data_IF_721767941532
#
_entry.id   IF_721767941532
#
_cell.length_a   1.000
_cell.length_b   1.000
_cell.length_c   1.000
_cell.angle_alpha   90.00
_cell.angle_beta   90.00
_cell.angle_gamma   90.00
#
_symmetry.space_group_name_H-M   'P 1'
#
loop_
_entity.id
_entity.type
_entity.pdbx_description
1 polymer ?
#
# COMPACT_ATOMS: atom_id res chain seq x y z
N UNK A 1 15.91 -25.13 5.97
CA UNK A 1 16.46 -25.74 5.49
C UNK A 1 17.39 -26.44 6.47
N UNK A 2 17.80 -25.90 7.87
CA UNK A 2 18.15 -26.77 8.56
C UNK A 2 17.20 -28.21 8.76
N UNK A 3 16.06 -27.97 9.30
CA UNK A 3 15.01 -28.94 9.84
C UNK A 3 14.66 -29.80 8.53
N UNK A 4 14.65 -28.92 6.93
CA UNK A 4 14.64 -30.18 5.98
C UNK A 4 15.21 -30.69 6.39
N UNK A 5 16.40 -30.33 6.41
CA UNK A 5 17.73 -31.82 5.74
C UNK A 5 17.79 -32.80 7.35
N UNK A 6 16.75 -32.58 8.40
CA UNK A 6 16.94 -33.38 9.61
C UNK A 6 15.63 -34.26 8.99
N UNK A 7 14.56 -33.73 8.69
CA UNK A 7 13.88 -34.60 8.10
C UNK A 7 14.04 -35.71 6.85
N UNK A 8 14.40 -35.51 6.47
CA UNK A 8 14.93 -35.76 5.21
C UNK A 8 15.67 -36.92 5.23
N UNK A 9 17.00 -36.86 5.93
CA UNK A 9 18.04 -37.59 6.65
C UNK A 9 17.50 -38.44 7.51
N UNK A 10 16.35 -38.10 8.24
CA UNK A 10 15.19 -39.12 9.08
C UNK A 10 14.68 -40.35 8.76
N UNK A 11 13.76 -39.83 7.31
CA UNK A 11 13.29 -40.51 6.65
C UNK A 11 14.09 -41.78 6.09
N UNK A 12 15.53 -41.06 5.22
CA UNK A 12 16.57 -41.97 4.48
C UNK A 12 16.98 -43.19 5.69
N UNK A 13 16.95 -42.30 6.62
CA UNK A 13 17.44 -43.92 7.50
C UNK A 13 16.26 -44.76 7.97
N UNK A 14 15.65 -44.17 8.74
CA UNK A 14 14.13 -44.63 8.78
C UNK A 14 13.94 -45.99 7.55
N UNK A 15 14.22 -45.60 6.50
CA UNK A 15 13.54 -46.47 5.05
C UNK A 15 15.16 -47.47 5.08
N UNK A 16 16.34 -47.24 5.50
CA UNK A 16 17.62 -48.01 5.51
C UNK A 16 17.64 -48.97 6.44
N UNK A 17 17.26 -48.82 7.48
CA UNK A 17 17.13 -50.03 8.66
C UNK A 17 15.40 -50.48 8.91
N UNK A 18 14.76 -50.01 8.58
CA UNK A 18 13.07 -50.64 7.87
C UNK A 18 13.20 -51.91 6.46
N UNK A 19 14.10 -51.47 5.72
CA UNK A 19 14.31 -52.33 4.85
C UNK A 19 15.65 -53.27 5.42
N UNK A 20 16.50 -53.41 6.36
CA UNK A 20 17.36 -54.33 6.30
C UNK A 20 16.44 -55.16 7.83
N UNK A 21 16.06 -54.48 8.61
CA UNK A 21 14.86 -55.17 9.61
C UNK A 21 14.26 -56.48 8.86
N UNK A 22 13.44 -55.73 7.72
CA UNK A 22 11.98 -56.86 6.73
C UNK A 22 13.23 -57.66 6.38
N UNK A 23 14.46 -57.89 6.11
CA UNK A 23 14.96 -59.46 5.63
C UNK A 23 15.89 -59.67 6.82
N UNK A 24 16.31 -58.93 7.54
CA UNK A 24 17.21 -60.14 8.84
C UNK A 24 16.13 -60.42 10.07
N UNK A 25 15.18 -59.83 9.79
CA UNK A 25 14.43 -60.57 10.93
C UNK A 25 13.48 -61.79 11.30
N UNK A 26 13.06 -62.42 10.07
CA UNK A 26 12.54 -63.86 9.67
C UNK A 26 13.82 -64.62 9.82
N UNK A 27 15.20 -64.09 9.45
CA UNK A 27 16.04 -65.38 9.68
C UNK A 27 16.63 -65.13 11.31
N UNK A 28 16.60 -63.94 11.82
CA UNK A 28 17.12 -63.93 13.28
C UNK A 28 16.24 -65.13 13.97
N UNK A 29 15.13 -65.09 13.82
CA UNK A 29 13.45 -65.34 14.80
C UNK A 29 13.91 -67.17 14.68
N UNK A 30 14.28 -67.21 13.08
CA UNK A 30 14.42 -69.12 12.87
C UNK A 30 15.63 -69.19 13.61
N UNK A 31 16.85 -68.44 13.54
CA UNK A 31 18.34 -68.88 14.48
C UNK A 31 18.19 -69.07 15.91
N UNK A 32 17.60 -68.37 16.04
CA UNK A 32 17.24 -67.81 18.06
C UNK A 32 16.19 -68.95 18.57
N UNK A 33 15.25 -69.64 17.95
CA UNK A 33 14.38 -70.79 17.95
C UNK A 33 13.31 -70.37 19.13
N UNK A 34 12.88 -69.37 18.85
CA UNK A 34 11.75 -68.31 19.97
C UNK A 34 10.60 -69.39 19.29
N UNK A 35 10.21 -70.00 20.18
CA UNK A 35 9.15 -71.04 20.26
C UNK A 35 7.83 -70.34 20.35
N UNK A 36 7.99 -69.57 21.35
CA UNK A 36 6.69 -68.47 21.53
C UNK A 36 5.84 -67.78 20.47
N UNK A 37 6.24 -68.26 19.12
CA UNK A 37 5.63 -66.89 18.07
C UNK A 37 5.14 -68.25 17.34
N UNK A 38 4.85 -69.33 17.88
CA UNK A 38 4.02 -70.97 17.36
C UNK A 38 4.20 -71.70 16.23
N UNK A 39 3.96 -72.52 15.60
CA UNK A 39 4.36 -73.45 14.73
C UNK A 39 3.48 -72.78 13.56
N UNK A 40 4.62 -72.51 13.01
CA UNK A 40 4.91 -71.64 12.08
C UNK A 40 4.51 -72.13 10.28
N UNK A 41 3.20 -71.94 10.01
CA UNK A 41 2.82 -72.32 8.87
C UNK A 41 3.35 -72.32 7.66
N UNK A 42 2.93 -72.41 6.51
CA UNK A 42 3.56 -72.53 5.21
C UNK A 42 4.68 -70.81 4.80
N UNK A 43 5.92 -71.43 4.31
CA UNK A 43 7.14 -70.27 4.63
C UNK A 43 6.57 -68.66 4.94
N UNK A 44 5.53 -68.31 3.62
CA UNK A 44 4.74 -67.07 3.13
C UNK A 44 4.01 -66.45 4.37
N UNK A 45 3.09 -67.19 4.82
CA UNK A 45 2.56 -66.78 6.08
C UNK A 45 3.55 -66.44 7.64
N UNK A 46 4.50 -67.26 7.83
CA UNK A 46 5.34 -67.15 8.70
C UNK A 46 6.32 -65.55 8.83
N UNK A 47 7.07 -65.48 7.70
CA UNK A 47 7.57 -64.22 6.69
C UNK A 47 6.65 -63.27 6.96
N UNK A 48 5.54 -63.40 6.08
CA UNK A 48 4.42 -61.83 6.55
C UNK A 48 4.28 -61.79 7.78
N UNK A 49 4.07 -62.50 8.95
CA UNK A 49 3.52 -62.43 10.46
C UNK A 49 4.57 -61.66 10.60
N UNK A 50 5.67 -62.27 10.88
CA UNK A 50 7.13 -61.58 11.45
C UNK A 50 7.34 -60.19 10.98
N UNK A 51 7.10 -59.67 9.45
CA UNK A 51 7.58 -58.62 8.95
C UNK A 51 6.06 -57.63 8.59
N UNK A 52 5.23 -58.05 8.92
CA UNK A 52 4.15 -56.95 8.97
C UNK A 52 3.81 -56.01 9.73
N UNK A 53 3.79 -56.47 10.92
CA UNK A 53 4.29 -55.55 12.38
C UNK A 53 5.15 -54.16 11.98
N UNK A 54 6.18 -54.59 11.24
CA UNK A 54 7.57 -53.65 10.91
C UNK A 54 6.99 -52.85 10.00
N UNK A 55 6.59 -53.57 8.52
CA UNK A 55 6.08 -52.80 7.09
C UNK A 55 5.26 -51.55 8.17
N UNK A 56 4.00 -52.07 8.61
CA UNK A 56 3.02 -50.80 9.45
C UNK A 56 3.93 -50.50 10.11
N UNK A 57 4.84 -50.24 10.99
CA UNK A 57 5.00 -48.78 12.07
C UNK A 57 6.08 -48.19 10.80
N UNK A 58 7.05 -49.01 10.36
CA UNK A 58 7.49 -48.15 8.93
C UNK A 58 6.98 -47.44 8.58
N UNK A 59 5.85 -47.98 7.85
CA UNK A 59 4.46 -46.88 6.97
C UNK A 59 4.46 -45.77 7.95
N UNK A 60 3.96 -45.97 9.14
CA UNK A 60 2.88 -45.19 10.12
C UNK A 60 4.55 -43.97 10.37
N UNK A 61 5.21 -44.14 10.23
CA UNK A 61 6.38 -43.50 10.52
C UNK A 61 6.74 -42.10 9.33
N UNK A 62 7.10 -43.16 8.26
CA UNK A 62 6.90 -42.45 6.80
C UNK A 62 5.67 -41.57 6.39
N UNK A 63 4.31 -42.14 7.27
CA UNK A 63 3.34 -41.41 6.60
C UNK A 63 3.58 -40.11 7.80
N UNK A 64 3.75 -39.96 8.89
CA UNK A 64 3.93 -39.20 9.48
C UNK A 64 5.52 -38.17 9.15
N UNK A 65 6.31 -38.47 8.80
CA UNK A 65 7.19 -37.10 8.02
C UNK A 65 7.12 -36.83 6.79
N UNK A 66 5.85 -37.68 6.15
CA UNK A 66 5.52 -36.76 5.02
C UNK A 66 4.23 -35.82 5.20
N UNK A 67 3.18 -36.25 6.56
CA UNK A 67 2.54 -34.95 6.72
C UNK A 67 3.15 -33.94 7.35
N UNK A 68 4.06 -34.21 8.32
CA UNK A 68 5.40 -33.10 8.32
C UNK A 68 5.51 -32.31 7.92
N UNK A 69 6.09 -32.81 6.51
CA UNK A 69 6.64 -31.97 5.96
C UNK A 69 5.68 -31.07 5.02
N UNK A 70 4.55 -31.66 4.65
CA UNK A 70 3.70 -31.04 3.40
C UNK A 70 3.11 -29.62 4.91
N UNK A 71 2.83 -29.88 6.19
CA UNK A 71 2.22 -29.02 6.98
C UNK A 71 3.70 -27.65 7.17
N UNK A 72 4.71 -28.35 7.41
CA UNK A 72 5.70 -27.12 6.98
C UNK A 72 6.31 -26.15 5.74
N UNK A 73 5.51 -27.23 4.38
CA UNK A 73 5.48 -26.44 3.45
C UNK A 73 4.37 -25.52 3.43
N UNK A 74 3.16 -26.24 4.20
CA UNK A 74 2.05 -25.14 4.04
C UNK A 74 2.35 -24.24 4.40
N UNK A 75 2.96 -23.83 5.51
CA UNK A 75 3.38 -22.64 6.81
C UNK A 75 4.63 -21.54 6.09
N UNK A 76 5.28 -22.23 4.90
CA UNK A 76 5.93 -21.52 4.29
C UNK A 76 5.34 -20.75 3.20
N UNK A 77 4.14 -21.46 2.42
CA UNK A 77 3.35 -20.58 1.96
C UNK A 77 2.69 -20.08 2.03
N UNK A 78 2.02 -19.65 2.99
CA UNK A 78 1.25 -19.41 3.75
C UNK A 78 1.64 -17.67 4.32
N UNK A 79 3.33 -17.90 5.14
CA UNK A 79 4.14 -16.80 5.10
C UNK A 79 4.47 -16.06 4.01
N UNK A 80 4.38 -16.78 2.86
CA UNK A 80 4.80 -15.99 1.50
C UNK A 80 3.94 -15.22 1.56
N UNK A 81 2.70 -15.73 0.74
CA UNK A 81 1.32 -15.12 0.71
C UNK A 81 0.84 -14.46 1.69
N UNK A 82 0.87 -13.97 2.96
CA UNK A 82 0.55 -13.24 3.63
C UNK A 82 1.96 -12.21 3.89
N UNK A 83 3.13 -11.91 3.34
CA UNK A 83 3.90 -11.03 2.79
C UNK A 83 3.62 -10.48 1.87
N UNK A 84 3.28 -11.22 0.55
CA UNK A 84 2.81 -10.25 -0.59
C UNK A 84 1.73 -10.07 -0.16
N UNK A 85 0.22 -9.94 0.26
CA UNK A 85 -0.31 -9.08 0.14
C UNK A 85 -0.30 -8.16 1.03
N UNK A 86 0.83 -8.20 2.09
CA UNK A 86 0.97 -6.81 2.17
C UNK A 86 1.41 -6.03 1.84
N UNK A 87 2.49 -6.65 1.13
CA UNK A 87 3.51 -5.89 -0.45
C UNK A 87 2.39 -5.47 -1.64
N UNK A 88 1.17 -6.36 -1.77
CA UNK A 88 0.37 -6.08 -2.33
C UNK A 88 -0.99 -4.42 -2.05
N UNK A 89 -0.88 -4.36 -0.60
CA UNK A 89 -1.70 -3.04 -0.32
C UNK A 89 -1.24 -2.06 -0.06
N UNK A 90 -0.05 -1.81 0.25
CA UNK A 90 0.98 -1.09 -0.04
C UNK A 90 1.45 -0.27 -1.09
N UNK A 91 1.84 -1.39 -2.44
CA UNK A 91 1.18 -0.90 -3.87
C UNK A 91 -0.07 -0.25 -4.21
N UNK A 92 -1.18 -0.72 -3.63
CA UNK A 92 -2.37 -0.36 -4.04
C UNK A 92 -2.69 1.12 -3.47
N UNK A 93 -2.19 1.31 -2.00
CA UNK A 93 -2.15 2.56 -1.35
C UNK A 93 -1.41 3.24 -2.45
N UNK A 94 0.16 3.42 -2.90
CA UNK A 94 0.98 4.34 -3.68
C UNK A 94 -0.13 4.11 -5.07
N UNK A 95 -0.68 3.32 -5.88
CA UNK A 95 -1.41 3.44 -6.56
C UNK A 95 -2.35 4.63 -6.92
N UNK A 96 -3.07 4.15 -5.46
CA UNK A 96 -4.20 5.04 -5.40
C UNK A 96 -3.92 7.07 -4.77
N UNK A 97 -2.38 6.89 -4.08
CA UNK A 97 -2.34 8.18 -3.86
C UNK A 97 -1.81 8.88 -5.05
N UNK A 98 -1.00 8.25 -6.31
CA UNK A 98 -0.67 8.59 -7.57
C UNK A 98 -1.74 9.33 -8.42
N UNK A 99 -2.76 8.33 -8.54
CA UNK A 99 -4.05 8.82 -9.21
C UNK A 99 -4.67 10.11 -8.98
N UNK A 100 -4.91 10.03 -7.52
CA UNK A 100 -5.41 11.08 -6.76
C UNK A 100 -4.32 12.52 -7.36
N UNK A 101 -3.07 12.28 -7.63
CA UNK A 101 -1.86 13.35 -7.60
C UNK A 101 -2.19 13.68 -8.96
N UNK A 102 -2.37 12.88 -9.96
CA UNK A 102 -2.18 12.77 -11.44
C UNK A 102 -3.70 13.55 -11.79
N UNK A 103 -4.57 13.19 -10.88
CA UNK A 103 -6.15 13.99 -11.09
C UNK A 103 -6.26 15.53 -10.46
N UNK A 104 -5.04 15.62 -9.78
CA UNK A 104 -4.83 17.12 -9.06
C UNK A 104 -4.42 17.45 -10.27
N UNK A 105 -3.04 17.30 -10.56
CA UNK A 105 -2.45 17.81 -11.80
C UNK A 105 -2.83 18.09 -13.00
N UNK A 106 -4.07 17.43 -13.02
CA UNK A 106 -4.70 17.61 -14.42
C UNK A 106 -5.85 18.80 -14.23
N UNK A 107 -6.37 18.27 -13.19
CA UNK A 107 -7.08 19.97 -12.72
C UNK A 107 -6.50 21.13 -12.34
N UNK A 108 -5.59 21.03 -12.21
CA UNK A 108 -4.42 22.61 -12.14
C UNK A 108 -4.14 22.60 -13.87
N UNK A 109 -3.95 21.72 -15.14
CA UNK A 109 -3.78 21.99 -16.28
C UNK A 109 -4.83 22.49 -16.77
N UNK A 110 -6.03 21.78 -16.27
CA UNK A 110 -7.64 22.21 -17.22
C UNK A 110 -7.98 23.25 -16.61
N UNK A 111 -7.52 23.89 -15.17
CA UNK A 111 -8.22 25.25 -15.42
C UNK A 111 -8.04 26.21 -16.57
N UNK A 112 -9.05 26.80 -16.75
CA UNK A 112 -8.75 27.95 -18.09
C UNK A 112 -9.90 29.35 -17.63
N UNK A 113 -9.38 29.89 -18.20
CA UNK A 113 -9.60 31.56 -18.08
C UNK A 113 -9.68 32.33 -18.94
N UNK A 114 -10.70 32.79 -19.54
CA UNK A 114 -10.48 34.06 -20.52
C UNK A 114 -10.10 35.14 -20.12
N UNK A 115 -9.12 35.52 -21.11
CA UNK A 115 -8.79 36.93 -20.64
C UNK A 115 -8.70 37.90 -21.82
N UNK A 116 -9.50 39.04 -21.30
CA UNK A 116 -9.67 39.97 -22.52
C UNK A 116 -8.23 40.73 -22.94
N UNK A 117 -7.32 40.74 -24.09
CA UNK A 117 -6.30 41.70 -24.52
C UNK A 117 -6.52 42.53 -25.60
N UNK A 118 -6.83 43.64 -25.26
CA UNK A 118 -7.30 44.81 -26.32
C UNK A 118 -8.61 43.91 -27.31
N UNK A 119 -9.36 44.01 -26.66
CA UNK A 119 -10.54 43.89 -27.19
C UNK A 119 -11.01 42.78 -28.02
N UNK A 120 -9.82 41.30 -27.69
CA UNK A 120 -9.59 40.05 -28.09
C UNK A 120 -9.70 39.67 -26.93
N UNK A 121 -11.22 38.59 -26.53
CA UNK A 121 -11.10 37.41 -25.70
C UNK A 121 -9.67 35.84 -26.13
N UNK A 122 -8.83 35.78 -25.21
CA UNK A 122 -8.02 34.83 -25.48
C UNK A 122 -8.20 33.64 -23.99
N UNK A 123 -8.45 32.42 -24.01
CA UNK A 123 -8.29 31.42 -23.10
C UNK A 123 -7.31 31.12 -23.18
N UNK A 124 -6.88 31.02 -21.98
CA UNK A 124 -5.60 30.82 -21.45
C UNK A 124 -5.37 29.46 -20.17
N UNK A 125 -4.88 28.47 -19.97
CA UNK A 125 -5.29 27.50 -19.45
C UNK A 125 -3.65 27.45 -18.30
N UNK A 126 -4.29 26.32 -17.49
CA UNK A 126 -3.04 25.67 -16.40
C UNK A 126 -2.73 27.07 -15.00
N UNK A 127 -1.44 27.04 -14.81
CA UNK A 127 -0.97 27.60 -13.56
C UNK A 127 -0.92 29.04 -13.83
N UNK A 128 -0.73 29.36 -15.14
CA UNK A 128 -1.02 31.10 -15.75
C UNK A 128 -2.33 31.73 -15.90
N UNK A 129 -3.66 30.67 -16.61
CA UNK A 129 -4.88 30.94 -16.13
C UNK A 129 -4.86 31.38 -14.44
N UNK A 130 -4.79 30.52 -13.56
CA UNK A 130 -5.05 30.60 -12.14
C UNK A 130 -4.46 32.25 -11.65
N UNK A 131 -2.97 32.29 -12.28
CA UNK A 131 -2.43 33.66 -11.57
C UNK A 131 -3.46 35.06 -12.10
N UNK A 132 -3.78 34.73 -13.50
CA UNK A 132 -4.44 35.99 -14.14
C UNK A 132 -5.83 36.27 -13.22
N UNK A 133 -6.82 34.57 -13.02
CA UNK A 133 -7.93 34.61 -12.27
C UNK A 133 -7.68 35.40 -11.06
N UNK A 134 -6.97 35.03 -10.46
CA UNK A 134 -6.66 35.55 -9.07
C UNK A 134 -6.08 37.41 -9.37
N UNK A 135 -5.52 37.75 -10.19
CA UNK A 135 -5.81 39.36 -10.27
C UNK A 135 -6.30 40.09 -10.79
N UNK A 136 -7.41 39.08 -11.47
CA UNK A 136 -8.71 40.21 -12.16
C UNK A 136 -9.73 39.72 -11.17
N UNK A 137 -10.07 38.99 -10.24
CA UNK A 137 -10.17 39.23 -8.81
C UNK A 137 -10.29 40.02 -8.00
N UNK A 138 -9.90 40.51 -7.77
CA UNK A 138 -9.11 41.66 -7.59
C UNK A 138 -9.61 42.92 -7.97
N UNK A 139 -10.19 43.38 -9.32
CA UNK A 139 -10.51 44.19 -10.00
C UNK A 139 -12.32 44.06 -10.75
N UNK A 140 -12.71 42.55 -9.98
CA UNK A 140 -13.88 42.42 -10.40
C UNK A 140 -15.03 42.99 -9.53
N UNK A 141 -15.96 43.41 -9.73
CA UNK A 141 -16.88 44.06 -8.76
C UNK A 141 -17.99 43.65 -8.46
N UNK A 142 -17.18 42.16 -7.23
CA UNK A 142 -18.16 41.46 -6.93
C UNK A 142 -17.47 41.49 -5.35
N UNK A 143 -18.22 41.05 -4.35
CA UNK A 143 -18.38 41.01 -3.01
C UNK A 143 -17.48 39.71 -2.32
N UNK A 144 -16.37 40.02 -2.17
CA UNK A 144 -15.29 38.73 -1.94
C UNK A 144 -15.32 38.74 -0.44
N UNK A 145 -16.39 39.16 0.65
CA UNK A 145 -16.74 38.82 1.93
C UNK A 145 -17.97 38.08 2.01
N UNK A 146 -18.88 37.23 0.36
CA UNK A 146 -19.99 36.86 0.42
C UNK A 146 -20.03 35.66 -0.47
N UNK A 147 -19.58 34.82 0.56
CA UNK A 147 -19.71 32.79 0.04
C UNK A 147 -20.71 32.74 -0.74
N UNK A 148 -21.70 33.04 -0.58
CA UNK A 148 -23.16 33.10 -2.04
C UNK A 148 -22.30 33.38 -2.91
N UNK A 149 -22.03 34.55 -2.95
CA UNK A 149 -22.22 35.39 -4.62
C UNK A 149 -20.23 35.39 -5.07
N UNK A 150 -19.76 34.87 -4.33
CA UNK A 150 -18.09 34.69 -4.63
C UNK A 150 -18.31 33.17 -4.98
N UNK A 151 -18.95 31.73 -5.18
CA UNK A 151 -19.37 31.00 -5.29
C UNK A 151 -20.21 30.58 -6.26
N UNK A 152 -21.03 32.14 -7.32
CA UNK A 152 -21.23 32.25 -8.45
C UNK A 152 -19.95 32.03 -9.45
N UNK A 153 -18.82 32.31 -8.96
CA UNK A 153 -17.52 32.61 -9.70
C UNK A 153 -17.09 31.34 -10.20
N UNK A 154 -17.44 30.51 -11.32
CA UNK A 154 -17.01 29.52 -11.66
C UNK A 154 -15.38 28.95 -11.79
N UNK A 155 -14.30 29.96 -11.50
CA UNK A 155 -13.44 30.04 -11.22
C UNK A 155 -13.22 29.96 -9.63
N UNK A 156 -13.97 30.20 -8.76
CA UNK A 156 -13.56 30.12 -7.50
C UNK A 156 -13.82 29.04 -6.82
N UNK A 157 -15.02 28.23 -7.65
CA UNK A 157 -15.58 26.86 -7.52
C UNK A 157 -14.43 25.58 -8.00
N UNK A 158 -14.13 25.94 -8.84
CA UNK A 158 -12.51 25.12 -9.75
C UNK A 158 -11.78 25.21 -8.51
N UNK A 159 -11.21 26.35 -8.38
CA UNK A 159 -9.90 26.54 -7.29
C UNK A 159 -9.99 25.99 -6.00
N UNK A 160 -11.34 26.03 -5.53
CA UNK A 160 -11.73 25.29 -4.06
C UNK A 160 -11.56 23.53 -4.70
N UNK A 161 -12.20 23.15 -5.82
CA UNK A 161 -11.96 21.65 -6.03
C UNK A 161 -10.85 21.52 -6.01
N UNK A 162 -9.72 21.98 -6.86
CA UNK A 162 -8.28 21.93 -6.61
C UNK A 162 -7.43 21.80 -5.23
N UNK A 163 -8.05 22.57 -3.82
CA UNK A 163 -7.73 22.67 -3.21
C UNK A 163 -8.45 21.20 -2.06
N UNK A 164 -9.75 21.23 -2.55
CA UNK A 164 -10.11 19.90 -1.76
C UNK A 164 -9.47 19.07 -2.29
N UNK A 165 -9.07 18.81 -3.31
CA UNK A 165 -8.12 17.27 -4.27
C UNK A 165 -6.76 17.07 -3.40
N UNK A 166 -6.24 18.18 -3.30
CA UNK A 166 -4.69 18.41 -2.52
C UNK A 166 -5.18 17.87 -1.12
N UNK A 167 -6.01 18.24 -0.71
CA UNK A 167 -6.48 17.89 1.07
C UNK A 167 -6.05 16.60 0.97
N UNK A 168 -7.24 15.94 0.18
CA UNK A 168 -8.09 14.30 0.05
C UNK A 168 -6.54 13.59 -0.33
N UNK A 169 -5.70 14.11 -1.02
CA UNK A 169 -4.44 13.45 -1.40
C UNK A 169 -3.68 13.26 -0.21
N UNK A 170 -3.37 14.65 0.67
CA UNK A 170 -2.55 14.36 1.86
C UNK A 170 -3.11 13.98 2.79
N UNK A 171 -4.64 13.77 3.28
CA UNK A 171 -5.39 12.88 4.01
C UNK A 171 -5.08 11.33 4.01
N UNK A 172 -4.75 10.91 2.59
CA UNK A 172 -4.80 9.45 2.71
C UNK A 172 -3.50 9.33 2.48
N UNK A 173 -2.67 9.87 2.20
CA UNK A 173 -0.90 9.61 2.04
C UNK A 173 -0.78 9.46 3.94
N UNK A 174 -1.15 10.40 4.53
CA UNK A 174 -0.79 10.54 6.05
C UNK A 174 -1.90 9.23 6.58
N UNK A 175 -2.82 8.82 6.07
CA UNK A 175 -3.34 7.21 6.70
C UNK A 175 -2.97 5.63 6.07
N UNK A 176 -2.37 6.24 5.14
CA UNK A 176 -1.89 4.82 4.29
C UNK A 176 -0.35 3.83 5.56
N UNK A 177 -0.49 3.05 4.55
CA UNK A 177 0.91 2.52 4.93
C UNK A 177 2.42 2.77 4.45
N UNK A 178 2.57 3.12 3.95
CA UNK A 178 3.59 4.45 2.96
C UNK A 178 4.51 4.17 4.29
N UNK A 179 5.53 3.96 3.17
CA UNK A 179 7.06 4.10 4.29
C UNK A 179 6.96 5.78 4.15
N UNK A 180 8.01 6.40 5.38
CA UNK A 180 8.09 7.72 5.54
C UNK A 180 8.88 8.40 4.32
N UNK A 181 9.82 7.79 3.37
CA UNK A 181 10.32 8.62 2.35
C UNK A 181 9.47 9.09 1.22
N UNK A 182 8.11 7.74 1.06
CA UNK A 182 7.33 8.46 0.26
C UNK A 182 6.51 9.38 0.07
N UNK A 183 5.74 9.07 1.71
CA UNK A 183 5.19 10.08 2.19
C UNK A 183 5.57 11.40 1.93
N UNK A 184 6.75 11.96 2.44
CA UNK A 184 7.47 12.81 2.39
C UNK A 184 7.38 13.41 0.70
N UNK A 185 8.05 12.86 -0.15
CA UNK A 185 7.92 12.53 -1.39
C UNK A 185 6.62 13.00 -1.79
N UNK A 186 5.55 12.39 -1.80
CA UNK A 186 3.95 13.62 -2.33
C UNK A 186 4.03 14.49 -1.14
N UNK A 187 3.99 14.84 -0.17
CA UNK A 187 3.72 15.96 0.10
C UNK A 187 4.46 17.23 0.22
N UNK A 188 6.15 16.91 -0.79
CA UNK A 188 6.65 17.58 -1.11
C UNK A 188 6.26 17.81 -2.53
N UNK A 189 5.81 17.62 -3.59
CA UNK A 189 5.12 17.56 -4.90
C UNK A 189 3.65 18.15 -4.36
N UNK A 190 3.34 17.82 -3.46
CA UNK A 190 1.59 18.99 -3.59
C UNK A 190 2.07 20.39 -2.93
N UNK A 191 2.83 20.04 -2.18
CA UNK A 191 3.19 22.12 -1.32
C UNK A 191 4.05 22.47 -2.64
N UNK A 192 4.78 21.83 -3.44
CA UNK A 192 5.69 22.72 -4.47
C UNK A 192 4.59 23.19 -5.60
N UNK A 193 3.98 22.25 -5.89
CA UNK A 193 2.27 22.15 -6.77
C UNK A 193 1.20 23.54 -6.70
N UNK A 194 1.05 22.98 -5.24
CA UNK A 194 0.26 24.55 -4.52
C UNK A 194 1.13 25.76 -4.14
N UNK A 195 2.26 25.89 -4.08
CA UNK A 195 3.22 26.97 -3.53
C UNK A 195 3.10 28.09 -4.85
N UNK A 196 3.60 27.15 -6.09
CA UNK A 196 3.72 27.55 -7.53
C UNK A 196 2.75 27.82 -8.60
N UNK A 197 1.53 26.93 -8.47
CA UNK A 197 0.40 26.85 -9.40
C UNK A 197 -0.59 27.88 -8.73
N UNK A 198 -0.85 27.94 -7.30
CA UNK A 198 -2.24 28.56 -6.79
C UNK A 198 -1.66 29.77 -5.89
N UNK A 199 -0.49 29.69 -5.67
CA UNK A 199 0.25 31.07 -4.88
C UNK A 199 0.63 32.05 -5.60
N UNK A 200 0.26 33.55 -5.60
CA UNK A 200 0.94 34.44 -6.49
C UNK A 200 2.70 34.57 -6.14
N UNK A 201 3.15 34.76 -6.98
CA UNK A 201 4.83 34.85 -6.71
C UNK A 201 5.16 35.68 -5.58
N UNK A 202 4.18 37.08 -5.83
CA UNK A 202 4.16 38.60 -4.97
C UNK A 202 3.98 37.97 -3.26
N UNK A 203 3.32 37.01 -3.21
CA UNK A 203 3.54 36.48 -1.46
C UNK A 203 4.84 35.59 -1.36
N UNK A 204 5.27 35.00 -2.00
CA UNK A 204 6.42 34.14 -1.88
C UNK A 204 7.96 34.85 -1.77
N UNK A 205 7.93 36.17 -2.05
CA UNK A 205 9.31 36.59 -2.52
C UNK A 205 9.64 37.68 -0.94
N UNK A 206 7.93 37.80 0.46
CA UNK A 206 8.30 38.56 1.10
C UNK A 206 7.77 37.95 2.27
N UNK A 207 8.54 37.32 3.02
CA UNK A 207 8.14 36.66 4.01
C UNK A 207 7.58 35.44 4.08
N UNK A 208 6.65 34.48 4.95
CA UNK A 208 5.92 33.10 5.23
C UNK A 208 5.24 33.33 3.92
N UNK A 209 5.39 32.69 2.74
CA UNK A 209 3.73 32.26 1.78
C UNK A 209 2.61 32.65 2.19
N UNK A 210 2.33 32.68 3.42
CA UNK A 210 0.65 32.78 3.99
C UNK A 210 0.86 33.49 5.25
N UNK A 211 1.73 34.37 5.20
CA UNK A 211 1.76 36.07 6.23
C UNK A 211 1.21 37.26 4.93
N UNK A 212 -0.24 36.91 5.71
CA UNK A 212 -1.04 37.85 4.66
C UNK A 212 -1.13 39.52 5.10
N UNK A 213 -1.50 40.44 4.85
CA UNK A 213 -2.12 41.81 5.39
C UNK A 213 -3.29 41.33 5.99
N UNK A 214 -3.60 41.82 6.63
CA UNK A 214 -4.80 42.09 7.26
C UNK A 214 -5.85 43.06 6.61
N UNK A 215 -7.02 42.52 6.27
CA UNK A 215 -7.89 43.23 5.52
C UNK A 215 -8.64 44.14 6.02
N UNK A 216 -8.91 45.26 5.40
CA UNK A 216 -9.48 46.34 6.08
C UNK A 216 -10.82 46.12 6.63
N UNK A 217 -11.84 45.44 5.87
CA UNK A 217 -12.86 45.50 5.60
C UNK A 217 -13.53 44.44 6.65
N UNK A 218 -13.34 43.06 6.83
CA UNK A 218 -13.45 41.73 7.46
C UNK A 218 -12.27 41.85 8.49
N UNK A 219 -11.58 42.55 8.93
CA UNK A 219 -10.37 42.54 9.76
C UNK A 219 -9.53 41.00 9.80
N UNK A 220 -9.91 40.43 9.50
CA UNK A 220 -9.12 38.55 8.75
C UNK A 220 -7.88 39.05 8.01
N UNK A 221 -6.62 38.18 8.52
CA UNK A 221 -5.81 38.03 7.68
C UNK A 221 -5.76 37.31 6.13
N UNK A 222 -6.60 38.07 5.52
CA UNK A 222 -6.39 36.96 3.89
C UNK A 222 -5.76 37.52 2.97
N UNK A 223 -5.40 38.65 2.98
CA UNK A 223 -4.26 39.37 1.70
C UNK A 223 -5.78 39.71 0.58
N UNK A 224 -5.53 39.51 -0.23
CA UNK A 224 -6.39 39.65 -2.12
C UNK A 224 -7.00 38.77 -2.24
N UNK A 225 -6.78 37.54 -1.43
CA UNK A 225 -7.91 36.39 -1.78
C UNK A 225 -9.09 36.20 -1.21
N UNK A 226 -10.16 35.63 -2.18
CA UNK A 226 -11.22 35.50 -0.98
C UNK A 226 -10.98 34.67 -0.05
N UNK A 227 -11.79 34.92 1.75
CA UNK A 227 -11.65 34.64 2.64
C UNK A 227 -11.51 32.88 2.67
N UNK A 228 -12.99 32.46 1.57
CA UNK A 228 -13.01 31.05 2.19
C UNK A 228 -12.31 30.59 1.04
N UNK A 229 -11.42 30.81 0.42
CA UNK A 229 -10.09 30.26 -0.55
C UNK A 229 -9.17 29.97 0.48
N UNK A 230 -8.88 31.21 1.15
CA UNK A 230 -7.33 31.53 1.90
C UNK A 230 -7.72 30.94 3.12
N UNK A 231 -8.89 30.33 4.00
CA UNK A 231 -9.21 29.70 4.67
C UNK A 231 -8.79 28.60 4.90
N UNK A 232 -9.79 27.89 3.31
CA UNK A 232 -9.29 26.62 2.84
C UNK A 232 -8.06 26.08 2.72
N UNK A 233 -7.04 27.10 2.39
CA UNK A 233 -5.20 27.14 2.38
C UNK A 233 -4.64 26.91 3.58
N UNK A 234 -5.38 27.80 4.36
CA UNK A 234 -4.79 27.28 5.95
C UNK A 234 -5.15 25.96 6.42
N UNK A 235 -6.27 25.68 6.27
CA UNK A 235 -6.20 24.32 6.53
C UNK A 235 -5.42 22.83 6.31
N UNK A 236 -5.12 23.31 4.66
CA UNK A 236 -4.20 22.23 4.35
C UNK A 236 -2.82 22.65 4.94
N UNK A 237 -2.62 23.88 5.07
CA UNK A 237 -1.16 24.06 6.42
C UNK A 237 -1.18 22.96 7.05
N UNK A 238 -2.30 22.94 7.54
CA UNK A 238 -2.33 21.93 8.97
C UNK A 238 -1.93 20.30 8.54
N UNK A 239 -2.34 20.29 7.27
CA UNK A 239 -2.33 18.75 6.62
C UNK A 239 -0.72 18.38 6.59
N UNK A 240 0.26 19.37 5.69
CA UNK A 240 1.54 19.47 5.15
C UNK A 240 2.59 18.90 6.90
#
# INVERSE_FOLDING_TARGET
MKIDNIVNSSAKWTLIVGAILIFVLPFMVTFLNIEFLGKYGPVGDTIGGITSPISQLLGSILIYLALKAQLDANTIIQNQVNEDNKQSLIRHDLEQIHELYSFFQNNIKSFSYDKDFSGRSSLIFGKRAIKHFFQDIEDMNVNIHNDDDILKIDGVREILGIINSAKLILQKNKISKLVKEDKEFYNTLIYHELVFSIFPAKEIENEDPLALKKCTICEIYHGNFPPLIFHKIQELKKEL
#
